data_IF_298540613456
#
_entry.id   IF_298540613456
#
_cell.length_a   1.000
_cell.length_b   1.000
_cell.length_c   1.000
_cell.angle_alpha   90.00
_cell.angle_beta   90.00
_cell.angle_gamma   90.00
#
_symmetry.space_group_name_H-M   'P 1'
#
loop_
_entity.id
_entity.type
_entity.pdbx_description
1 polymer ?
#
# COMPACT_ATOMS: atom_id res chain seq x y z
N UNK A 1 -19.79 -37.09 -61.29
CA UNK A 1 -20.48 -38.07 -60.35
C UNK A 1 -20.32 -38.04 -59.56
N UNK A 2 -21.66 -37.48 -58.24
CA UNK A 2 -22.33 -38.12 -56.97
C UNK A 2 -21.52 -36.98 -55.96
N UNK A 3 -22.72 -35.78 -56.03
CA UNK A 3 -23.37 -35.04 -54.90
C UNK A 3 -23.53 -36.69 -54.20
N UNK A 4 -23.22 -36.01 -52.39
CA UNK A 4 -24.35 -36.07 -51.66
C UNK A 4 -24.42 -35.13 -50.73
N UNK A 5 -25.53 -34.12 -50.31
CA UNK A 5 -26.23 -33.19 -49.75
C UNK A 5 -25.99 -33.82 -48.41
N UNK A 6 -26.00 -33.02 -47.36
CA UNK A 6 -26.42 -33.33 -45.93
C UNK A 6 -26.82 -31.78 -44.96
N UNK A 7 -28.61 -31.47 -45.23
CA UNK A 7 -29.36 -30.77 -44.56
C UNK A 7 -28.79 -29.86 -43.37
N UNK A 8 -29.56 -28.99 -43.16
CA UNK A 8 -29.96 -27.92 -42.06
C UNK A 8 -31.07 -28.34 -41.38
N UNK A 9 -30.70 -28.37 -40.30
CA UNK A 9 -32.74 -28.18 -38.77
C UNK A 9 -31.60 -28.08 -37.77
N UNK A 10 -31.77 -27.98 -36.61
CA UNK A 10 -32.04 -26.81 -35.74
C UNK A 10 -32.11 -26.59 -34.55
N UNK A 11 -31.04 -25.48 -34.04
CA UNK A 11 -31.26 -25.05 -32.90
C UNK A 11 -31.79 -26.11 -31.50
N UNK A 12 -30.85 -25.78 -30.17
CA UNK A 12 -31.31 -24.90 -29.08
C UNK A 12 -29.68 -24.74 -27.95
N UNK A 13 -30.16 -24.09 -27.06
CA UNK A 13 -28.97 -24.04 -26.10
C UNK A 13 -28.35 -22.53 -26.29
N UNK A 14 -28.71 -21.44 -25.97
CA UNK A 14 -28.09 -20.45 -25.42
C UNK A 14 -26.90 -19.93 -25.70
N UNK A 15 -26.21 -19.48 -26.86
CA UNK A 15 -25.48 -18.27 -26.44
C UNK A 15 -25.38 -16.79 -25.73
N UNK A 16 -25.68 -16.94 -24.58
CA UNK A 16 -25.17 -15.74 -23.76
C UNK A 16 -24.72 -15.91 -22.16
N UNK A 17 -23.41 -16.63 -22.18
CA UNK A 17 -22.77 -16.93 -20.73
C UNK A 17 -21.11 -16.90 -20.83
N UNK A 18 -20.61 -16.19 -21.86
CA UNK A 18 -19.27 -16.08 -22.46
C UNK A 18 -18.96 -14.42 -23.17
N UNK A 19 -19.71 -13.42 -22.43
CA UNK A 19 -19.28 -12.15 -22.82
C UNK A 19 -19.60 -11.46 -21.70
N UNK A 20 -19.25 -11.75 -20.68
CA UNK A 20 -19.57 -11.05 -18.97
C UNK A 20 -17.89 -11.28 -18.21
N UNK A 21 -17.03 -11.46 -18.64
CA UNK A 21 -16.14 -11.77 -18.01
C UNK A 21 -15.22 -10.61 -18.44
N UNK A 22 -15.58 -9.55 -19.37
CA UNK A 22 -14.42 -8.01 -19.46
C UNK A 22 -14.71 -6.77 -18.93
N UNK A 23 -15.77 -6.61 -17.64
CA UNK A 23 -15.34 -5.84 -17.27
C UNK A 23 -14.35 -5.80 -16.84
N UNK A 24 -13.53 -5.16 -16.95
CA UNK A 24 -12.01 -4.38 -16.17
C UNK A 24 -12.68 -3.21 -14.97
N UNK A 25 -11.55 -3.62 -14.43
CA UNK A 25 -11.28 -2.73 -13.22
C UNK A 25 -11.48 -1.53 -13.38
N UNK A 26 -10.88 -0.61 -14.96
CA UNK A 26 -10.70 0.17 -15.32
C UNK A 26 -11.71 1.30 -15.18
N UNK A 27 -13.26 0.66 -15.22
CA UNK A 27 -13.97 1.88 -15.23
C UNK A 27 -13.85 2.45 -13.92
N UNK A 28 -13.34 2.73 -12.97
CA UNK A 28 -13.36 3.89 -11.97
C UNK A 28 -12.26 5.30 -11.46
N UNK A 29 -11.28 4.80 -12.65
CA UNK A 29 -10.46 5.91 -12.79
C UNK A 29 -10.96 7.52 -12.65
N UNK A 30 -10.05 8.32 -11.74
CA UNK A 30 -10.35 9.50 -11.73
C UNK A 30 -12.19 9.84 -11.57
N UNK A 31 -12.78 8.95 -10.80
CA UNK A 31 -14.19 8.77 -10.39
C UNK A 31 -13.98 8.87 -8.46
N UNK A 32 -15.04 9.17 -7.72
CA UNK A 32 -15.35 9.09 -6.40
C UNK A 32 -16.05 7.21 -6.19
N UNK A 33 -15.84 6.37 -5.52
CA UNK A 33 -16.25 5.46 -5.21
C UNK A 33 -16.52 5.26 -3.92
N UNK A 34 -17.82 4.77 -3.65
CA UNK A 34 -18.42 4.36 -2.35
C UNK A 34 -17.91 3.13 -1.64
N UNK A 35 -17.62 3.09 -0.08
CA UNK A 35 -17.20 1.98 0.18
C UNK A 35 -17.88 2.05 1.95
N UNK A 36 -18.49 1.10 2.45
CA UNK A 36 -19.14 0.35 3.32
C UNK A 36 -17.81 0.61 4.61
N UNK A 37 -17.07 -0.25 4.55
CA UNK A 37 -15.67 -0.14 5.61
C UNK A 37 -14.07 0.18 4.92
N UNK A 38 -14.05 0.48 5.96
CA UNK A 38 -12.24 1.08 5.82
C UNK A 38 -11.41 -0.23 5.35
N UNK A 39 -11.80 -1.68 5.90
CA UNK A 39 -10.93 -2.53 5.11
C UNK A 39 -10.98 -2.67 3.36
N UNK A 40 -12.90 -2.33 3.13
CA UNK A 40 -12.55 -2.31 1.71
C UNK A 40 -11.70 -1.42 1.25
N UNK A 41 -11.77 0.09 1.62
CA UNK A 41 -10.95 0.98 1.26
C UNK A 41 -9.64 0.51 1.56
N UNK A 42 -8.90 -0.22 2.14
CA UNK A 42 -7.62 -0.59 2.05
C UNK A 42 -7.23 -1.50 1.15
N UNK A 43 -8.20 -2.85 1.17
CA UNK A 43 -8.26 -3.67 -0.28
C UNK A 43 -8.56 -3.00 -1.35
N UNK A 44 -9.67 -1.58 -1.85
CA UNK A 44 -9.21 -0.87 -3.31
C UNK A 44 -7.84 -0.26 -3.28
N UNK A 45 -6.97 0.10 -2.23
CA UNK A 45 -5.81 0.66 -2.52
C UNK A 45 -4.60 -0.49 -2.90
N UNK A 46 -5.04 -1.28 -2.32
CA UNK A 46 -4.17 -2.50 -2.67
C UNK A 46 -4.33 -2.84 -3.77
N UNK A 47 -4.93 -3.38 -4.43
CA UNK A 47 -5.21 -3.94 -5.72
C UNK A 47 -4.42 -2.75 -6.58
N UNK A 48 -5.55 -1.14 -6.39
CA UNK A 48 -4.67 -0.33 -7.07
C UNK A 48 -3.13 0.01 -7.45
N UNK A 49 -2.53 -0.11 -5.88
CA UNK A 49 -1.33 -0.42 -6.24
C UNK A 49 -0.44 -1.65 -7.06
N UNK A 50 -1.22 -2.80 -7.03
CA UNK A 50 -0.76 -3.63 -7.75
C UNK A 50 -1.39 -3.62 -9.24
N UNK A 51 -2.36 -2.77 -9.72
CA UNK A 51 -2.23 -2.67 -11.11
C UNK A 51 -1.49 -1.27 -12.03
N UNK A 52 -1.48 -0.73 -11.09
CA UNK A 52 -0.63 0.72 -11.41
C UNK A 52 0.46 0.73 -11.04
N UNK A 53 0.96 -0.29 -10.44
CA UNK A 53 2.63 -0.85 -9.87
C UNK A 53 3.23 0.79 -9.28
N UNK A 54 2.27 0.94 -8.53
CA UNK A 54 2.61 2.53 -7.69
C UNK A 54 2.46 1.92 -6.21
N UNK A 55 3.06 2.90 -5.18
CA UNK A 55 2.94 3.32 -3.72
C UNK A 55 2.74 4.11 -3.47
N UNK A 56 1.93 4.19 -2.34
CA UNK A 56 1.16 5.22 -1.66
C UNK A 56 1.22 5.54 -0.51
N UNK A 57 2.02 6.57 0.22
CA UNK A 57 1.93 6.96 1.63
C UNK A 57 1.29 7.85 2.20
N UNK A 58 0.39 7.55 3.37
CA UNK A 58 -0.47 8.70 4.22
C UNK A 58 0.69 9.56 3.96
N UNK A 59 0.12 10.63 4.12
CA UNK A 59 1.01 12.37 3.79
C UNK A 59 -0.30 12.84 5.24
N UNK A 60 -1.69 13.31 4.86
CA UNK A 60 -2.15 13.86 5.43
C UNK A 60 -3.24 12.78 6.32
N UNK A 61 -4.15 13.36 7.36
CA UNK A 61 -5.03 12.28 8.32
C UNK A 61 -5.34 13.56 8.88
N UNK A 62 -6.62 13.74 8.90
CA UNK A 62 -7.21 14.53 9.84
C UNK A 62 -7.57 13.82 11.18
N UNK A 63 -7.13 14.80 12.46
CA UNK A 63 -7.38 14.01 13.75
C UNK A 63 -8.42 13.10 14.04
N UNK A 64 -9.78 13.69 13.13
CA UNK A 64 -10.99 13.38 13.79
C UNK A 64 -11.13 11.64 12.80
N UNK A 65 -10.24 11.57 11.53
CA UNK A 65 -10.60 10.73 10.83
C UNK A 65 -10.61 9.05 11.50
N UNK A 66 -11.85 8.73 11.69
CA UNK A 66 -12.15 7.40 12.15
C UNK A 66 -12.49 7.72 13.87
N UNK A 67 -12.73 9.03 14.51
CA UNK A 67 -13.69 9.32 15.35
C UNK A 67 -14.73 9.89 15.11
N UNK A 68 -15.99 9.37 15.13
CA UNK A 68 -17.06 9.66 14.87
C UNK A 68 -17.41 10.82 16.10
N UNK A 69 -17.30 9.82 17.18
CA UNK A 69 -18.51 10.46 18.60
C UNK A 69 -17.79 11.95 18.88
N UNK A 70 -16.90 12.12 18.79
CA UNK A 70 -16.24 13.51 18.85
C UNK A 70 -16.33 14.82 18.01
N UNK A 71 -16.88 14.54 16.81
CA UNK A 71 -16.61 15.06 15.30
C UNK A 71 -17.94 16.12 15.15
N UNK A 72 -18.84 15.35 14.88
CA UNK A 72 -19.99 15.67 14.09
C UNK A 72 -20.95 17.13 14.35
N UNK A 73 -21.03 17.51 16.21
CA UNK A 73 -21.21 18.60 16.50
C UNK A 73 -20.61 19.89 15.68
N UNK A 74 -19.39 19.49 15.57
CA UNK A 74 -18.93 21.26 15.04
C UNK A 74 -18.60 21.17 13.75
N UNK A 75 -19.33 20.09 12.72
CA UNK A 75 -19.30 20.09 11.66
C UNK A 75 -20.41 21.07 10.69
N UNK A 76 -19.91 21.88 9.32
CA UNK A 76 -21.22 21.94 8.23
C UNK A 76 -21.67 20.88 7.42
N UNK A 77 -23.12 21.35 7.91
CA UNK A 77 -23.93 20.36 6.80
C UNK A 77 -23.87 20.72 5.82
N UNK A 78 -23.60 19.87 4.96
CA UNK A 78 -23.34 19.80 3.47
C UNK A 78 -24.73 18.96 2.49
N UNK A 79 -25.18 19.46 1.24
CA UNK A 79 -25.78 18.59 0.33
C UNK A 79 -25.09 18.33 -0.74
N UNK A 80 -23.98 18.88 -1.17
CA UNK A 80 -23.30 18.98 -2.25
C UNK A 80 -21.91 19.06 -2.32
N UNK A 81 -20.49 18.07 -2.78
CA UNK A 81 -18.97 18.38 -2.30
C UNK A 81 -19.13 17.88 -3.85
N UNK A 82 -17.30 18.01 -4.20
CA UNK A 82 -17.10 17.56 -5.44
C UNK A 82 -17.04 16.06 -5.07
N UNK A 83 -17.04 15.32 -4.18
CA UNK A 83 -17.28 13.52 -3.72
C UNK A 83 -18.77 12.99 -4.27
N UNK A 84 -19.82 14.11 -3.87
CA UNK A 84 -21.41 13.67 -3.78
C UNK A 84 -22.22 14.62 -4.20
N UNK A 85 -22.19 14.13 -5.30
CA UNK A 85 -23.18 15.24 -6.33
C UNK A 85 -24.66 15.44 -5.46
N UNK A 86 -25.77 16.62 -5.71
CA UNK A 86 -26.55 16.55 -4.90
C UNK A 86 -27.77 15.77 -5.47
N UNK A 87 -27.84 14.70 -4.39
CA UNK A 87 -29.19 14.14 -4.51
C UNK A 87 -30.65 14.11 -3.10
N UNK A 88 -30.72 14.93 -2.63
CA UNK A 88 -31.42 15.49 -1.75
C UNK A 88 -30.89 14.96 -0.44
N UNK A 89 -29.93 14.49 0.15
CA UNK A 89 -29.18 14.08 1.22
C UNK A 89 -28.42 14.41 2.08
N UNK A 90 -28.49 15.31 2.75
CA UNK A 90 -27.69 16.15 3.42
C UNK A 90 -26.72 14.99 4.29
N UNK A 91 -25.27 15.39 4.71
CA UNK A 91 -24.18 14.89 4.88
C UNK A 91 -23.51 15.61 5.73
N UNK A 92 -22.49 15.23 6.48
CA UNK A 92 -21.11 15.70 7.10
C UNK A 92 -19.79 14.99 6.62
N UNK A 93 -19.03 15.66 6.55
CA UNK A 93 -17.88 15.23 6.02
C UNK A 93 -17.40 15.14 7.59
N UNK A 94 -16.72 13.74 8.34
CA UNK A 94 -15.88 13.65 9.30
C UNK A 94 -14.63 13.58 9.64
N UNK A 95 -14.23 13.55 8.66
CA UNK A 95 -12.85 13.68 8.32
C UNK A 95 -12.04 13.05 6.74
N UNK A 96 -10.72 13.36 6.50
CA UNK A 96 -10.56 13.41 5.54
C UNK A 96 -8.79 13.11 5.22
N UNK A 97 -8.55 11.94 4.43
CA UNK A 97 -6.98 11.25 4.70
C UNK A 97 -7.02 11.09 2.97
N UNK A 98 -5.36 11.67 2.90
CA UNK A 98 -4.55 11.93 1.33
C UNK A 98 -3.36 11.46 1.61
N UNK A 99 -3.39 10.63 0.63
CA UNK A 99 -2.22 9.70 0.21
C UNK A 99 -1.40 10.13 -0.95
N UNK A 100 -0.05 10.56 -0.88
CA UNK A 100 0.97 10.88 -1.97
C UNK A 100 1.77 9.32 -2.23
N UNK A 101 1.79 9.61 -3.88
CA UNK A 101 2.42 8.44 -4.29
C UNK A 101 3.74 8.66 -3.66
N UNK A 102 4.74 7.40 -3.92
CA UNK A 102 5.72 7.02 -3.42
C UNK A 102 6.89 8.07 -3.81
N UNK A 103 6.78 8.34 -5.23
CA UNK A 103 7.54 9.05 -6.01
C UNK A 103 7.08 10.54 -5.42
N UNK A 104 6.18 11.04 -5.25
CA UNK A 104 5.17 12.20 -5.33
C UNK A 104 6.25 13.03 -4.38
N UNK A 105 5.71 14.53 -4.02
CA UNK A 105 6.47 15.90 -3.60
C UNK A 105 7.30 15.15 -2.53
N UNK A 106 8.16 15.58 -2.42
CA UNK A 106 9.37 15.49 -1.04
C UNK A 106 8.69 16.81 0.01
N UNK A 107 8.48 15.73 1.01
CA UNK A 107 8.20 17.08 2.10
C UNK A 107 9.26 17.50 3.10
N UNK A 108 9.97 16.78 3.03
CA UNK A 108 10.43 16.66 4.54
C UNK A 108 12.21 17.12 3.79
N UNK A 109 11.82 18.28 3.02
CA UNK A 109 13.10 18.45 2.37
C UNK A 109 14.07 19.16 3.24
N UNK A 110 12.93 20.70 3.98
CA UNK A 110 13.98 21.37 5.47
C UNK A 110 14.52 20.01 6.21
N UNK A 111 14.23 18.92 6.62
CA UNK A 111 14.56 18.07 7.65
C UNK A 111 15.74 17.07 7.25
N UNK A 112 15.60 16.62 6.07
CA UNK A 112 16.53 16.51 5.04
C UNK A 112 18.45 16.93 5.35
N UNK A 113 17.90 18.61 4.81
CA UNK A 113 18.56 19.79 4.77
C UNK A 113 19.70 19.87 6.09
N UNK A 114 18.96 20.03 7.25
CA UNK A 114 19.14 19.87 8.41
C UNK A 114 19.89 18.66 9.32
N UNK A 115 19.47 17.48 8.97
CA UNK A 115 20.47 16.57 9.04
C UNK A 115 21.43 16.19 8.28
N UNK A 116 21.79 16.55 7.04
CA UNK A 116 22.84 17.17 6.26
C UNK A 116 24.25 17.66 6.81
N UNK A 117 23.55 19.26 7.16
CA UNK A 117 24.35 19.86 8.19
C UNK A 117 24.41 19.21 9.09
N UNK A 118 23.50 19.19 10.22
CA UNK A 118 24.06 18.00 11.36
C UNK A 118 25.47 16.57 11.24
N UNK A 119 25.10 16.31 10.05
CA UNK A 119 25.89 15.09 9.61
C UNK A 119 27.45 15.50 9.42
N UNK A 120 27.38 16.85 8.50
CA UNK A 120 28.63 17.12 8.11
C UNK A 120 29.32 18.14 8.95
N UNK A 121 28.63 18.42 9.99
CA UNK A 121 29.76 19.07 11.47
C UNK A 121 29.88 18.09 12.56
N UNK A 122 29.81 17.17 12.62
CA UNK A 122 29.87 15.19 13.05
C UNK A 122 31.39 14.68 11.83
N UNK A 123 31.17 15.27 11.15
CA UNK A 123 32.64 14.93 10.20
C UNK A 123 33.85 15.82 10.25
N UNK A 124 33.72 16.86 10.70
CA UNK A 124 34.60 17.52 11.19
C UNK A 124 35.43 17.40 12.98
N UNK A 125 34.96 16.25 13.46
CA UNK A 125 35.54 15.20 14.49
C UNK A 125 36.62 14.54 14.04
N UNK A 126 37.27 14.67 14.64
CA UNK A 126 39.14 13.78 14.69
C UNK A 126 38.74 12.12 13.97
N UNK A 127 38.05 11.79 14.76
CA UNK A 127 37.79 9.81 14.67
C UNK A 127 36.44 9.62 13.91
N UNK A 128 36.24 10.32 12.76
CA UNK A 128 34.46 9.56 12.17
C UNK A 128 34.62 9.00 10.39
N UNK A 129 35.12 7.90 10.96
CA UNK A 129 34.89 6.86 9.83
C UNK A 129 33.51 6.95 9.20
N UNK A 130 33.27 7.37 7.90
CA UNK A 130 32.49 7.36 7.45
C UNK A 130 32.68 6.78 6.35
N UNK A 131 31.70 5.60 5.54
CA UNK A 131 31.35 5.03 4.10
C UNK A 131 31.53 6.30 3.69
N UNK A 132 31.77 6.93 2.30
CA UNK A 132 31.35 7.15 1.65
C UNK A 132 30.53 6.47 0.33
N UNK A 133 29.42 6.72 -0.11
CA UNK A 133 28.90 5.66 -1.23
C UNK A 133 28.27 7.28 -2.24
N UNK A 134 28.93 7.14 -3.79
CA UNK A 134 28.34 8.11 -4.65
C UNK A 134 26.98 7.89 -4.47
N UNK A 135 26.07 8.77 -3.87
CA UNK A 135 24.72 8.96 -4.31
C UNK A 135 24.57 9.85 -5.69
N UNK A 136 23.81 8.81 -6.68
CA UNK A 136 23.07 9.41 -7.82
C UNK A 136 22.33 9.60 -8.07
N UNK A 137 21.48 9.57 -6.91
CA UNK A 137 20.06 10.61 -7.00
C UNK A 137 20.20 10.60 -5.04
N UNK A 138 19.80 11.84 -5.14
CA UNK A 138 19.56 12.45 -3.49
C UNK A 138 18.24 11.83 -2.65
N UNK A 139 17.35 11.22 -3.36
CA UNK A 139 16.26 11.08 -2.60
C UNK A 139 15.50 10.59 -4.37
N UNK A 140 14.18 8.93 -3.96
CA UNK A 140 13.29 8.62 -4.73
C UNK A 140 12.27 9.51 -4.92
N UNK A 141 12.28 10.71 -4.79
CA UNK A 141 11.25 11.62 -5.03
C UNK A 141 11.39 12.42 -6.56
N UNK A 142 10.31 12.32 -7.07
CA UNK A 142 10.39 12.92 -8.36
C UNK A 142 8.97 13.87 -8.87
N UNK A 143 8.05 14.46 -7.35
CA UNK A 143 7.49 15.69 -7.74
C UNK A 143 6.02 15.01 -8.33
N UNK A 144 5.62 13.35 -7.86
CA UNK A 144 4.51 13.17 -8.93
C UNK A 144 3.59 13.74 -8.47
N UNK A 145 2.94 14.49 -9.25
CA UNK A 145 1.23 14.68 -8.96
C UNK A 145 0.14 13.74 -8.55
N UNK A 146 0.80 12.48 -8.58
CA UNK A 146 -0.45 11.30 -8.50
C UNK A 146 -0.66 11.59 -6.61
N UNK A 147 -2.51 11.39 -6.07
CA UNK A 147 -2.53 11.62 -5.11
C UNK A 147 -3.98 10.44 -4.59
N UNK A 148 -3.97 9.53 -3.87
CA UNK A 148 -5.26 9.08 -3.40
C UNK A 148 -5.75 9.94 -2.59
N UNK A 149 -7.51 10.63 -2.22
CA UNK A 149 -8.07 11.30 -1.08
C UNK A 149 -9.35 10.28 -0.94
N UNK A 150 -9.23 10.09 0.41
CA UNK A 150 -10.85 9.41 1.36
C UNK A 150 -11.22 10.53 2.01
N UNK A 151 -12.34 10.34 2.14
CA UNK A 151 -13.20 11.19 3.13
C UNK A 151 -14.43 10.35 3.41
N UNK A 152 -14.52 10.15 4.80
CA UNK A 152 -15.09 9.72 6.24
C UNK A 152 -16.57 10.78 5.77
N UNK A 153 -17.90 9.84 5.37
CA UNK A 153 -19.08 10.71 5.46
C UNK A 153 -19.87 10.08 6.17
N UNK A 154 -20.61 11.05 6.73
CA UNK A 154 -21.70 10.44 7.56
C UNK A 154 -22.93 11.30 7.20
N UNK A 155 -23.62 10.35 6.56
CA UNK A 155 -25.43 10.52 5.60
C UNK A 155 -26.29 10.87 6.97
N UNK A 156 -27.35 11.47 6.29
CA UNK A 156 -28.69 11.70 7.19
C UNK A 156 -29.93 11.22 6.22
N UNK A 157 -30.51 10.31 6.02
CA UNK A 157 -31.51 10.03 5.12
C UNK A 157 -32.76 10.57 5.66
N UNK A 158 -32.82 10.55 6.88
CA UNK A 158 -34.35 10.42 7.62
C UNK A 158 -34.68 12.02 7.17
N UNK A 159 -33.08 13.53 6.93
CA UNK A 159 -33.63 14.84 6.81
C UNK A 159 -33.55 15.00 5.42
N UNK A 160 -34.18 13.90 4.31
CA UNK A 160 -33.67 14.01 2.51
C UNK A 160 -34.82 15.18 2.52
N UNK A 161 -34.55 15.82 1.04
CA UNK A 161 -35.38 17.16 1.08
C UNK A 161 -35.70 16.27 -0.48
N UNK A 162 -36.89 16.53 -1.22
CA UNK A 162 -37.49 16.20 -2.21
C UNK A 162 -36.99 17.26 -3.41
N UNK A 163 -37.64 18.18 -2.91
CA UNK A 163 -37.22 19.79 -3.61
C UNK A 163 -36.14 20.36 -3.40
N UNK A 164 -35.43 20.71 -4.03
CA UNK A 164 -33.46 21.93 -3.53
C UNK A 164 -34.77 23.31 -3.74
N UNK A 165 -34.86 23.68 -2.48
CA UNK A 165 -34.68 25.39 -2.45
C UNK A 165 -34.27 25.39 -1.01
N UNK A 166 -33.33 26.62 -1.10
CA UNK A 166 -32.23 27.38 -0.56
C UNK A 166 -33.04 27.24 1.11
N UNK A 167 -34.22 27.63 1.21
CA UNK A 167 -35.21 27.56 2.81
C UNK A 167 -35.49 25.86 3.48
N UNK A 168 -35.35 24.64 2.64
CA UNK A 168 -35.95 24.04 2.76
C UNK A 168 -34.13 23.33 3.33
N UNK A 169 -33.24 23.36 2.51
CA UNK A 169 -31.70 22.93 2.86
C UNK A 169 -31.33 23.83 4.57
N UNK A 170 -31.81 24.85 4.47
CA UNK A 170 -31.95 25.59 5.80
C UNK A 170 -32.69 24.69 7.06
N UNK A 171 -33.92 24.91 6.61
CA UNK A 171 -35.01 24.19 7.78
C UNK A 171 -34.42 22.77 8.25
N UNK A 172 -34.19 22.20 7.44
CA UNK A 172 -33.74 20.68 7.24
C UNK A 172 -32.02 20.58 8.11
N UNK A 173 -31.40 21.68 7.76
CA UNK A 173 -29.83 21.32 8.31
C UNK A 173 -30.01 21.88 10.06
N UNK A 174 -30.76 22.83 10.12
CA UNK A 174 -31.10 23.39 11.73
C UNK A 174 -31.92 22.22 12.44
N UNK A 175 -32.67 21.59 12.04
CA UNK A 175 -33.50 20.23 12.33
C UNK A 175 -32.67 18.86 12.55
N UNK A 176 -31.56 18.40 12.06
CA UNK A 176 -30.31 17.82 11.61
C UNK A 176 -29.14 18.53 13.37
N UNK A 177 -28.92 19.59 13.42
CA UNK A 177 -28.61 20.40 14.40
C UNK A 177 -29.07 20.20 15.45
N UNK A 178 -30.01 20.33 15.99
CA UNK A 178 -30.95 19.78 17.01
C UNK A 178 -31.06 18.43 17.02
N UNK A 179 -31.55 17.24 16.56
CA UNK A 179 -30.98 16.02 16.38
C UNK A 179 -29.71 15.76 17.20
N UNK A 180 -28.08 16.37 16.55
CA UNK A 180 -27.38 15.64 16.80
C UNK A 180 -26.93 16.38 18.39
N UNK A 181 -27.58 17.73 18.50
CA UNK A 181 -27.19 18.33 19.86
C UNK A 181 -28.17 17.43 21.23
N UNK A 182 -29.15 16.73 20.63
CA UNK A 182 -30.06 16.10 21.11
C UNK A 182 -29.59 14.46 21.33
N UNK A 183 -27.97 14.15 20.86
CA UNK A 183 -27.80 12.71 20.05
C UNK A 183 -28.81 11.63 19.46
N UNK A 184 -29.68 12.67 19.06
CA UNK A 184 -31.09 11.34 18.52
C UNK A 184 -30.67 11.32 16.82
N UNK A 185 -29.66 11.85 16.09
CA UNK A 185 -29.43 11.88 14.88
C UNK A 185 -28.60 10.05 14.78
N UNK A 186 -29.36 9.43 13.85
CA UNK A 186 -28.59 8.50 13.19
C UNK A 186 -28.20 8.62 12.27
N UNK A 187 -27.14 8.61 11.97
CA UNK A 187 -26.10 9.08 10.85
C UNK A 187 -25.77 7.04 10.05
N UNK A 188 -25.90 7.09 8.48
CA UNK A 188 -25.08 6.54 7.94
C UNK A 188 -23.94 6.49 7.61
N UNK A 189 -22.92 6.13 8.14
CA UNK A 189 -20.94 6.38 8.06
C UNK A 189 -20.59 5.28 6.56
N UNK A 190 -20.41 6.14 5.96
CA UNK A 190 -19.70 5.81 4.27
C UNK A 190 -18.69 6.16 3.64
N UNK A 191 -17.45 5.69 3.42
CA UNK A 191 -16.22 5.90 3.06
C UNK A 191 -16.13 6.53 1.00
N UNK A 192 -15.74 7.31 0.94
CA UNK A 192 -15.48 7.95 -0.30
C UNK A 192 -13.79 7.89 -0.86
N UNK A 193 -13.56 7.35 -1.59
CA UNK A 193 -12.16 7.01 -2.06
C UNK A 193 -12.13 7.70 -3.69
N UNK A 194 -11.45 8.33 -3.64
CA UNK A 194 -10.76 8.66 -5.42
C UNK A 194 -9.68 8.37 -5.21
N UNK A 195 -9.64 7.19 -6.43
CA UNK A 195 -8.54 6.74 -7.41
C UNK A 195 -7.93 7.78 -8.42
N UNK A 196 -6.67 8.34 -8.45
CA UNK A 196 -6.34 9.01 -9.69
C UNK A 196 -6.16 8.10 -11.14
N UNK A 197 -5.88 8.79 -12.18
CA UNK A 197 -6.36 7.74 -13.36
C UNK A 197 -4.43 7.70 -13.59
N UNK A 198 -3.99 6.66 -14.28
CA UNK A 198 -2.84 6.11 -14.69
C UNK A 198 -2.24 7.40 -15.46
N UNK A 199 -2.72 8.06 -16.02
CA UNK A 199 -2.55 9.70 -16.55
C UNK A 199 -2.13 10.55 -16.13
N UNK A 200 -2.19 10.71 -14.62
CA UNK A 200 -1.76 11.70 -13.33
C UNK A 200 -0.65 11.60 -12.95
N UNK A 201 0.18 10.28 -13.28
CA UNK A 201 1.72 10.09 -12.65
C UNK A 201 2.43 11.02 -13.70
N UNK A 202 3.15 11.90 -13.01
CA UNK A 202 4.13 12.66 -13.92
C UNK A 202 5.87 12.62 -13.18
N UNK A 203 6.35 12.51 -14.07
CA UNK A 203 8.21 12.50 -13.71
C UNK A 203 8.57 11.09 -13.27
N UNK A 204 7.79 9.81 -13.37
CA UNK A 204 8.09 8.28 -13.26
C UNK A 204 7.56 7.60 -14.14
N UNK A 205 7.86 6.19 -14.69
CA UNK A 205 7.27 5.16 -15.08
C UNK A 205 6.18 4.69 -14.15
N UNK A 206 5.30 4.57 -14.93
CA UNK A 206 4.09 3.49 -14.56
C UNK A 206 3.28 2.51 -14.69
N UNK A 207 2.59 1.50 -14.54
CA UNK A 207 2.68 0.19 -14.99
C UNK A 207 3.64 -1.15 -15.27
N UNK A 208 3.55 -1.93 -16.78
CA UNK A 208 4.42 -3.04 -16.91
C UNK A 208 6.00 -1.99 -16.87
N UNK A 209 6.42 -0.92 -17.57
CA UNK A 209 7.30 -0.31 -17.40
C UNK A 209 7.82 -0.48 -15.72
N UNK A 210 7.16 0.47 -14.80
CA UNK A 210 7.49 -0.13 -12.87
C UNK A 210 7.48 -1.15 -12.85
N UNK A 211 6.95 -1.91 -13.33
CA UNK A 211 7.28 -3.76 -12.86
C UNK A 211 8.37 -4.26 -12.58
N UNK A 212 9.53 -3.27 -13.29
CA UNK A 212 10.87 -3.59 -12.88
C UNK A 212 11.56 -3.92 -11.14
N UNK A 213 11.00 -2.51 -10.39
CA UNK A 213 10.64 -1.46 -9.10
C UNK A 213 9.77 -2.71 -8.43
N UNK A 214 8.87 -3.44 -8.49
CA UNK A 214 8.18 -3.98 -7.57
C UNK A 214 8.73 -4.97 -6.94
N UNK A 215 8.34 -4.58 -5.51
CA UNK A 215 8.92 -6.01 -4.74
C UNK A 215 8.42 -7.22 -5.24
N UNK A 216 9.12 -8.20 -4.64
CA UNK A 216 8.61 -9.63 -4.67
C UNK A 216 7.09 -9.68 -4.01
N UNK A 217 6.10 -10.48 -4.48
CA UNK A 217 5.26 -10.79 -3.34
C UNK A 217 5.60 -11.48 -2.00
N UNK A 218 4.81 -11.64 -1.11
CA UNK A 218 4.99 -11.49 0.54
C UNK A 218 5.43 -13.02 0.10
N UNK A 219 4.43 -13.54 -0.10
CA UNK A 219 4.37 -15.01 -0.37
C UNK A 219 5.63 -15.86 -0.42
N UNK A 220 5.98 -15.12 -2.35
CA UNK A 220 7.23 -15.82 -2.34
C UNK A 220 8.48 -15.64 -1.78
N UNK A 221 8.60 -14.52 -1.01
CA UNK A 221 9.72 -14.17 -0.65
C UNK A 221 9.57 -15.04 0.62
N UNK A 222 8.81 -15.30 1.34
CA UNK A 222 8.66 -16.21 2.42
C UNK A 222 9.40 -17.12 2.22
N UNK A 223 8.74 -18.04 1.00
CA UNK A 223 9.29 -19.01 0.43
C UNK A 223 10.80 -19.51 0.06
N UNK A 224 11.41 -18.57 -0.81
CA UNK A 224 12.95 -18.04 -0.31
C UNK A 224 13.25 -18.39 0.50
N UNK A 225 13.55 -17.71 1.67
CA UNK A 225 13.57 -17.44 2.95
C UNK A 225 13.29 -18.97 3.66
N UNK A 226 12.39 -19.43 3.41
CA UNK A 226 12.48 -21.04 3.90
C UNK A 226 12.77 -22.15 3.00
N UNK A 227 12.75 -22.25 2.01
CA UNK A 227 13.58 -23.02 1.45
C UNK A 227 15.42 -22.74 0.97
N UNK A 228 15.48 -21.31 1.12
CA UNK A 228 17.18 -21.51 1.15
C UNK A 228 17.97 -22.17 2.00
N UNK A 229 17.27 -23.29 2.55
CA UNK A 229 18.22 -24.21 3.42
C UNK A 229 18.88 -24.94 2.37
N UNK A 230 17.65 -25.62 1.83
CA UNK A 230 18.13 -27.01 0.82
C UNK A 230 17.91 -26.61 -0.17
N UNK A 231 17.65 -25.27 -0.79
CA UNK A 231 17.84 -24.99 -2.42
C UNK A 231 19.06 -23.80 -2.32
N UNK A 232 19.77 -24.53 -2.61
CA UNK A 232 20.89 -23.41 -2.74
C UNK A 232 21.12 -22.87 -4.24
N UNK A 233 20.74 -23.29 -5.39
CA UNK A 233 20.97 -22.90 -6.46
C UNK A 233 19.41 -22.34 -6.96
N UNK A 234 19.93 -21.06 -7.96
CA UNK A 234 18.98 -19.86 -8.52
C UNK A 234 18.19 -20.34 -9.48
N UNK A 235 18.43 -21.44 -10.28
CA UNK A 235 17.39 -22.25 -11.60
C UNK A 235 16.53 -22.94 -10.45
N UNK A 236 17.08 -23.75 -9.37
CA UNK A 236 16.10 -24.36 -9.03
C UNK A 236 14.71 -23.83 -7.98
N UNK A 237 15.02 -22.98 -7.41
CA UNK A 237 14.67 -21.91 -6.75
C UNK A 237 13.37 -20.99 -7.28
N UNK A 238 14.02 -20.56 -9.17
CA UNK A 238 12.96 -19.99 -9.44
C UNK A 238 12.00 -20.60 -10.16
N UNK A 239 12.37 -22.37 -10.57
CA UNK A 239 11.55 -23.27 -10.70
C UNK A 239 10.66 -23.42 -9.73
N UNK A 240 10.78 -23.52 -8.68
CA UNK A 240 10.04 -23.85 -7.43
C UNK A 240 9.28 -22.73 -7.35
N UNK A 241 9.56 -21.21 -7.56
CA UNK A 241 8.60 -20.11 -7.28
C UNK A 241 7.34 -20.32 -8.18
N UNK A 242 7.82 -20.40 -9.95
CA UNK A 242 7.26 -20.43 -11.19
C UNK A 242 5.52 -21.43 -10.33
N UNK A 243 6.48 -22.49 -10.15
CA UNK A 243 5.75 -23.61 -9.94
C UNK A 243 4.31 -22.79 -8.79
N UNK A 244 5.02 -22.18 -7.65
CA UNK A 244 3.69 -21.74 -6.65
C UNK A 244 3.14 -20.54 -7.22
N UNK A 245 3.63 -19.81 -7.91
CA UNK A 245 3.35 -18.70 -9.00
C UNK A 245 1.56 -19.79 -9.44
N UNK A 246 2.12 -20.01 -10.33
CA UNK A 246 1.13 -20.72 -11.25
C UNK A 246 -0.21 -22.11 -10.57
N UNK A 247 0.00 -22.72 -9.75
CA UNK A 247 -0.76 -23.63 -9.11
C UNK A 247 -0.91 -23.28 -7.68
N UNK A 248 -0.32 -22.43 -7.24
CA UNK A 248 -1.23 -21.89 -5.47
C UNK A 248 -1.55 -20.72 -5.87
N UNK A 249 -0.73 -19.55 -6.19
CA UNK A 249 -1.41 -18.44 -6.54
C UNK A 249 -2.44 -17.86 -7.60
N UNK A 250 -2.40 -18.19 -8.92
CA UNK A 250 -2.86 -18.29 -9.92
C UNK A 250 -3.58 -19.54 -10.40
N UNK A 251 -4.31 -20.07 -9.59
CA UNK A 251 -4.47 -21.66 -9.86
C UNK A 251 -6.09 -21.65 -10.89
N UNK A 252 -7.02 -20.64 -11.19
CA UNK A 252 -7.95 -20.36 -11.25
C UNK A 252 -8.12 -19.38 -12.19
N UNK A 253 -7.37 -17.93 -12.21
CA UNK A 253 -6.97 -17.11 -12.79
C UNK A 253 -6.10 -17.00 -13.78
N UNK A 254 -5.95 -15.86 -14.42
CA UNK A 254 -5.51 -15.52 -15.53
C UNK A 254 -3.71 -15.30 -14.78
N UNK A 255 -2.97 -16.44 -15.46
CA UNK A 255 -1.15 -16.24 -14.79
C UNK A 255 -0.93 -14.89 -15.67
N UNK A 256 -0.10 -13.95 -14.48
CA UNK A 256 0.54 -12.56 -14.77
C UNK A 256 1.83 -13.52 -16.11
N UNK A 257 1.66 -12.04 -16.94
CA UNK A 257 2.97 -12.20 -17.84
C UNK A 257 4.32 -12.26 -17.25
N UNK A 258 5.40 -13.46 -17.62
CA UNK A 258 6.67 -13.69 -17.22
C UNK A 258 7.59 -12.16 -17.09
N UNK A 259 7.41 -11.71 -17.61
CA UNK A 259 7.94 -9.95 -17.67
C UNK A 259 7.70 -9.13 -16.24
N UNK A 260 6.05 -9.74 -15.66
CA UNK A 260 6.12 -9.25 -14.42
C UNK A 260 7.02 -9.53 -12.72
N UNK A 261 7.86 -8.66 -12.49
CA UNK A 261 9.08 -9.02 -11.52
C UNK A 261 8.25 -9.31 -10.04
N UNK A 262 7.28 -8.96 -9.88
CA UNK A 262 6.62 -9.40 -8.76
C UNK A 262 6.49 -10.41 -8.58
N UNK A 263 5.98 -11.52 -9.39
CA UNK A 263 5.57 -12.69 -9.61
C UNK A 263 6.45 -13.76 -10.23
N UNK A 264 7.16 -12.94 -11.16
CA UNK A 264 8.83 -13.65 -11.96
C UNK A 264 9.67 -13.06 -11.25
N UNK A 265 10.63 -12.63 -10.51
CA UNK A 265 11.54 -12.65 -10.51
C UNK A 265 13.18 -12.73 -10.78
N UNK A 266 13.71 -11.76 -11.27
CA UNK A 266 14.90 -12.40 -12.02
C UNK A 266 16.10 -12.89 -10.99
N UNK A 267 16.78 -13.77 -12.03
CA UNK A 267 18.10 -14.73 -11.06
C UNK A 267 18.82 -13.86 -10.07
N UNK A 268 19.15 -12.37 -10.34
CA UNK A 268 19.53 -11.19 -9.36
C UNK A 268 18.96 -11.08 -8.17
N UNK A 269 17.62 -10.86 -8.56
CA UNK A 269 16.72 -10.97 -7.50
C UNK A 269 17.03 -11.72 -6.56
N UNK A 270 16.37 -13.23 -6.92
CA UNK A 270 16.45 -14.65 -6.26
C UNK A 270 17.65 -14.34 -5.22
N UNK A 271 18.96 -14.59 -5.90
CA UNK A 271 20.37 -14.70 -5.72
C UNK A 271 20.25 -13.36 -4.18
N UNK A 272 20.40 -12.40 -4.51
CA UNK A 272 20.15 -11.05 -3.67
C UNK A 272 18.76 -11.91 -2.16
N UNK A 273 17.89 -12.41 -2.50
CA UNK A 273 17.40 -12.73 -1.19
C UNK A 273 17.38 -14.03 -0.31
N UNK A 274 18.08 -14.74 -1.21
CA UNK A 274 18.76 -15.74 -0.67
C UNK A 274 19.93 -15.89 0.19
N UNK A 275 20.86 -14.92 -0.60
CA UNK A 275 21.82 -14.26 0.60
C UNK A 275 21.58 -13.63 1.53
N UNK A 276 20.96 -12.83 1.71
CA UNK A 276 19.77 -11.99 2.88
C UNK A 276 19.10 -13.05 3.94
N UNK A 277 18.69 -14.05 3.33
CA UNK A 277 18.24 -15.23 4.12
C UNK A 277 19.23 -15.78 4.94
N UNK A 278 20.29 -16.33 4.09
CA UNK A 278 21.71 -17.12 4.53
C UNK A 278 22.42 -15.75 5.52
N UNK A 279 22.40 -14.79 5.36
CA UNK A 279 22.88 -13.67 6.53
C UNK A 279 22.31 -13.63 7.56
N UNK A 280 20.46 -13.88 7.53
CA UNK A 280 20.28 -13.77 8.91
C UNK A 280 20.13 -14.46 9.80
N UNK A 281 20.42 -16.00 9.12
CA UNK A 281 20.86 -16.92 9.46
C UNK A 281 22.36 -17.21 10.53
N UNK A 282 22.91 -16.44 9.87
CA UNK A 282 24.68 -16.27 10.30
C UNK A 282 24.72 -15.49 11.58
N UNK A 283 24.08 -14.15 11.12
CA UNK A 283 23.52 -13.84 12.99
C UNK A 283 22.76 -14.44 13.64
N UNK A 284 22.86 -15.39 13.78
CA UNK A 284 22.47 -16.79 14.91
C UNK A 284 22.74 -16.24 16.36
N UNK A 285 21.72 -16.06 17.44
CA UNK A 285 22.14 -16.11 19.29
C UNK A 285 23.17 -16.74 19.46
N UNK A 286 23.23 -17.78 18.61
CA UNK A 286 24.46 -18.86 18.93
C UNK A 286 26.12 -18.38 18.79
N UNK A 287 26.05 -17.30 17.63
CA UNK A 287 27.89 -16.52 17.58
C UNK A 287 27.83 -15.31 19.21
N UNK A 288 26.88 -14.66 19.57
CA UNK A 288 26.66 -14.40 20.61
C UNK A 288 26.92 -14.58 21.85
N UNK A 289 26.14 -16.10 22.00
CA UNK A 289 26.39 -17.16 23.58
C UNK A 289 27.97 -17.26 23.16
N UNK A 290 28.02 -18.17 22.25
CA UNK A 290 29.95 -18.69 21.97
C UNK A 290 30.78 -17.30 22.27
N UNK A 291 30.83 -16.13 22.21
CA UNK A 291 31.52 -14.92 22.24
C UNK A 291 31.55 -14.80 23.91
N UNK A 292 30.57 -14.55 24.33
CA UNK A 292 30.09 -14.64 25.64
C UNK A 292 30.74 -15.61 26.69
N UNK A 293 30.63 -17.09 26.38
CA UNK A 293 31.71 -17.75 27.13
C UNK A 293 33.24 -17.62 26.94
N UNK A 294 33.51 -17.42 25.30
CA UNK A 294 34.78 -16.87 24.96
C UNK A 294 35.29 -15.95 26.11
N UNK A 295 34.51 -15.37 26.14
CA UNK A 295 35.07 -13.75 26.77
C UNK A 295 34.94 -13.93 28.74
N UNK A 296 33.98 -15.02 28.89
CA UNK A 296 33.84 -15.54 30.06
C UNK A 296 35.69 -16.45 30.22
N UNK A 297 35.94 -17.56 29.72
CA UNK A 297 37.06 -18.42 29.92
C UNK A 297 38.23 -17.24 29.65
N UNK A 298 38.10 -16.41 29.07
CA UNK A 298 39.79 -14.98 29.20
C UNK A 298 39.36 -14.47 29.88
N UNK A 299 38.49 -13.87 30.88
CA UNK A 299 38.31 -13.16 32.39
C UNK A 299 39.13 -14.49 33.34
N UNK A 300 38.52 -16.01 33.25
CA UNK A 300 39.50 -16.22 34.02
C UNK A 300 40.71 -16.61 33.70
N UNK A 301 41.13 -16.55 32.85
CA UNK A 301 42.44 -16.83 32.01
C UNK A 301 43.57 -16.21 32.56
N UNK A 302 42.88 -14.72 32.29
CA UNK A 302 43.97 -13.72 32.64
C UNK A 302 43.18 -12.41 33.68
N UNK A 303 43.19 -12.45 34.87
CA UNK A 303 42.38 -12.06 35.57
C UNK A 303 42.70 -10.33 35.91
N UNK A 304 43.98 -9.95 35.20
CA UNK A 304 44.11 -8.73 35.28
C UNK A 304 43.83 -7.62 34.11
N UNK A 305 43.35 -9.03 33.60
CA UNK A 305 42.76 -7.65 31.84
C UNK A 305 41.42 -7.76 32.17
N UNK A 306 40.53 -6.34 31.85
CA UNK A 306 39.31 -6.34 31.91
C UNK A 306 38.45 -6.22 30.49
N UNK A 307 38.07 -7.28 30.37
CA UNK A 307 37.04 -7.62 29.03
C UNK A 307 36.18 -6.68 29.20
N UNK A 308 35.92 -6.04 28.36
CA UNK A 308 33.57 -5.82 28.05
C UNK A 308 33.79 -6.22 26.84
N UNK A 309 32.74 -6.83 26.97
CA UNK A 309 31.72 -7.30 25.76
C UNK A 309 30.55 -6.50 26.09
N UNK A 310 30.20 -6.40 24.64
CA UNK A 310 28.84 -5.49 24.34
C UNK A 310 28.15 -6.23 23.68
N UNK A 311 26.78 -6.81 24.11
CA UNK A 311 26.19 -7.62 23.02
C UNK A 311 25.05 -7.06 22.66
N UNK A 312 24.63 -7.22 21.26
CA UNK A 312 24.13 -6.62 20.38
C UNK A 312 22.53 -6.59 20.11
N UNK A 313 22.00 -5.77 20.67
CA UNK A 313 20.71 -5.44 20.92
C UNK A 313 20.28 -5.32 22.58
N UNK A 314 21.27 -5.14 23.37
CA UNK A 314 20.80 -4.60 24.90
C UNK A 314 21.61 -3.47 24.80
N UNK A 315 20.56 -2.15 24.77
CA UNK A 315 20.67 -1.06 25.53
C UNK A 315 21.15 -0.83 26.89
N UNK A 316 21.91 -0.71 27.09
CA UNK A 316 22.29 -0.41 29.07
C UNK A 316 21.32 0.86 29.24
N UNK A 317 20.57 0.80 29.64
CA UNK A 317 19.45 1.73 30.82
C UNK A 317 21.25 1.99 31.77
#
# INVERSE_FOLDING_TARGET
MDNISFSYDKISGDDKSLSLLQESNLINEGKWICAESYEEILALIQNYETETVSKFSCYSADKNFGNIEASVKHHKIRWEDDSVPFNGVPFVIVGSKVFDCMHGRDRKVSFKEEYKMRCNDRKVSDHSYFKSYEMIQDAKKFNCSSQIKIKEVLKFPDFKIIEDSKWKRVTSSKKIQEAISKNEAVGQKIFLIFLPSMSSHTGHFTGNAAGISQPIDARLKEEIFTSSEFITSVDEMRRRLEIIVTREIFKNSICPSKSNKRFFPSKKTIRSYTLEAIRKKRYSNIDQECLIKKVEQWKVENPHRRFYLRPKGISEN
#
